data_IF_906266922225
#
_entry.id   IF_906266922225
#
_cell.length_a   1.000
_cell.length_b   1.000
_cell.length_c   1.000
_cell.angle_alpha   90.00
_cell.angle_beta   90.00
_cell.angle_gamma   90.00
#
_symmetry.space_group_name_H-M   'P 1'
#
loop_
_entity.id
_entity.type
_entity.pdbx_description
1 polymer ?
#
# COMPACT_ATOMS: atom_id res chain seq x y z
N UNK A 1 12.06 7.88 17.64
CA UNK A 1 12.78 8.82 17.54
C UNK A 1 12.60 10.02 18.57
N UNK A 2 13.63 10.07 19.15
CA UNK A 2 13.20 11.49 20.76
C UNK A 2 14.33 12.60 20.26
N UNK A 3 14.74 12.63 19.10
CA UNK A 3 16.08 13.40 18.56
C UNK A 3 14.98 14.91 17.94
N UNK A 4 15.23 16.04 19.03
CA UNK A 4 14.35 17.34 18.65
C UNK A 4 15.14 17.70 17.60
N UNK A 5 16.51 17.24 16.54
CA UNK A 5 16.79 18.14 15.61
C UNK A 5 16.60 17.31 14.15
N UNK A 6 16.75 17.94 12.67
CA UNK A 6 17.14 17.43 11.81
C UNK A 6 17.77 16.50 11.46
N UNK A 7 17.54 14.95 11.52
CA UNK A 7 18.45 13.80 10.93
C UNK A 7 19.05 13.85 9.73
N UNK A 8 19.97 14.99 9.33
CA UNK A 8 20.42 14.91 8.00
C UNK A 8 21.02 13.71 7.52
N UNK A 9 20.28 12.64 5.96
CA UNK A 9 20.48 11.46 5.16
C UNK A 9 19.47 10.67 6.02
N UNK A 10 18.67 10.88 6.70
CA UNK A 10 17.24 9.96 7.23
C UNK A 10 16.07 10.87 7.20
N UNK A 11 14.85 10.09 6.54
CA UNK A 11 13.25 10.29 5.97
C UNK A 11 12.71 11.81 7.01
N UNK A 12 12.12 12.69 6.61
CA UNK A 12 11.66 13.30 7.23
C UNK A 12 10.40 13.09 7.81
N UNK A 13 9.75 13.57 8.90
CA UNK A 13 8.22 13.14 9.29
C UNK A 13 7.84 13.65 7.84
N UNK A 14 6.25 13.16 8.18
CA UNK A 14 5.70 12.98 6.80
C UNK A 14 4.07 12.57 7.19
N UNK A 15 3.22 13.09 7.18
CA UNK A 15 1.62 12.89 7.27
C UNK A 15 0.48 13.44 6.28
N UNK A 16 -0.54 12.71 5.97
CA UNK A 16 -1.25 12.65 4.75
C UNK A 16 -2.52 12.00 4.91
N UNK A 17 -3.70 12.61 4.72
CA UNK A 17 -5.03 11.95 4.49
C UNK A 17 -5.64 12.31 3.36
N UNK A 18 -6.31 10.99 2.80
CA UNK A 18 -6.98 11.16 1.56
C UNK A 18 -7.99 10.03 1.38
N UNK A 19 -9.25 10.57 0.40
CA UNK A 19 -10.39 9.76 0.18
C UNK A 19 -10.06 9.25 -1.06
N UNK A 20 -10.53 8.16 -1.18
CA UNK A 20 -10.44 7.69 -2.95
C UNK A 20 -11.62 6.69 -3.18
N UNK A 21 -11.85 7.37 -4.74
CA UNK A 21 -12.92 6.90 -5.47
C UNK A 21 -12.09 6.03 -6.29
N UNK A 22 -12.82 4.99 -6.71
CA UNK A 22 -12.09 3.59 -7.10
C UNK A 22 -13.76 2.74 -8.26
N UNK A 23 -12.96 2.32 -9.26
CA UNK A 23 -13.97 2.00 -10.27
C UNK A 23 -12.96 0.27 -10.89
N UNK A 24 -13.61 -0.75 -10.63
CA UNK A 24 -13.51 -2.11 -11.00
C UNK A 24 -13.89 -2.45 -11.81
N UNK A 25 -13.28 -3.01 -12.83
CA UNK A 25 -13.82 -3.75 -13.83
C UNK A 25 -12.89 -5.05 -13.97
N UNK A 26 -13.84 -6.27 -14.48
CA UNK A 26 -13.69 -7.49 -13.88
C UNK A 26 -13.86 -8.37 -15.16
N UNK A 27 -13.36 -9.06 -16.15
CA UNK A 27 -13.36 -10.27 -16.56
C UNK A 27 -13.21 -11.40 -15.98
N UNK A 28 -14.02 -12.62 -15.54
CA UNK A 28 -13.81 -14.11 -15.09
C UNK A 28 -12.93 -14.78 -16.49
N UNK A 29 -13.51 -14.73 -17.45
CA UNK A 29 -13.25 -15.34 -18.73
C UNK A 29 -12.05 -15.06 -19.25
N UNK A 30 -11.59 -13.62 -19.46
CA UNK A 30 -10.19 -13.72 -19.32
C UNK A 30 -9.29 -13.14 -18.38
N UNK A 31 -9.91 -13.53 -17.22
CA UNK A 31 -8.88 -13.48 -16.33
C UNK A 31 -8.08 -11.99 -16.31
N UNK A 32 -8.97 -11.11 -15.91
CA UNK A 32 -8.36 -9.41 -16.68
C UNK A 32 -8.93 -8.90 -15.18
N UNK A 33 -8.02 -7.91 -14.29
CA UNK A 33 -8.77 -6.87 -13.60
C UNK A 33 -8.37 -5.26 -13.82
N UNK A 34 -9.27 -4.72 -13.77
CA UNK A 34 -8.79 -3.31 -14.30
C UNK A 34 -9.59 -2.34 -13.47
N UNK A 35 -8.82 -1.74 -12.51
CA UNK A 35 -8.65 -0.84 -11.10
C UNK A 35 -8.35 0.75 -11.39
N UNK A 36 -9.23 1.57 -11.90
CA UNK A 36 -8.76 2.66 -12.12
C UNK A 36 -9.14 3.65 -10.49
N UNK A 37 -8.53 4.68 -9.95
CA UNK A 37 -8.69 5.26 -9.03
C UNK A 37 -8.38 6.95 -8.90
N UNK A 38 -8.83 7.76 -8.01
CA UNK A 38 -8.64 8.92 -7.95
C UNK A 38 -8.77 9.41 -6.47
N UNK A 39 -7.52 10.09 -6.26
CA UNK A 39 -6.97 10.31 -4.67
C UNK A 39 -7.85 11.90 -4.42
N UNK A 40 -8.39 12.53 -3.87
CA UNK A 40 -8.60 13.66 -3.00
C UNK A 40 -8.31 13.86 -1.86
N UNK A 41 -6.89 14.43 -1.14
CA UNK A 41 -6.55 14.66 0.03
C UNK A 41 -5.65 15.96 0.40
N UNK A 42 -5.01 16.05 1.22
CA UNK A 42 -3.87 16.42 1.99
C UNK A 42 -2.52 15.87 2.70
N UNK A 43 -1.55 16.37 2.56
CA UNK A 43 -0.69 15.68 3.54
C UNK A 43 -0.16 16.85 4.48
N UNK A 44 0.93 16.83 5.21
CA UNK A 44 1.33 17.73 6.24
C UNK A 44 0.52 17.97 7.62
N UNK A 45 0.74 18.74 8.42
CA UNK A 45 0.42 18.77 9.80
C UNK A 45 -1.14 18.37 10.22
N UNK A 46 -2.14 19.55 9.34
CA UNK A 46 -2.70 19.17 9.25
C UNK A 46 -3.74 17.74 8.83
N UNK A 47 -2.88 16.94 8.68
CA UNK A 47 -3.69 15.40 8.86
C UNK A 47 -3.18 14.45 10.82
N UNK A 48 -2.83 15.43 11.57
CA UNK A 48 -2.81 15.27 12.89
C UNK A 48 -2.27 14.07 13.79
N UNK A 49 -1.10 13.56 12.38
CA UNK A 49 -0.66 12.36 12.71
C UNK A 49 0.83 12.52 14.07
N UNK A 50 1.26 13.69 14.18
CA UNK A 50 1.72 14.21 15.63
C UNK A 50 0.98 14.26 16.77
N UNK A 51 -0.60 14.88 16.81
CA UNK A 51 -1.01 14.53 18.21
C UNK A 51 -1.46 13.06 17.90
N UNK A 52 -1.79 12.18 17.10
CA UNK A 52 -2.27 10.70 17.45
C UNK A 52 -0.89 9.60 17.93
N UNK A 53 -0.10 9.84 17.65
CA UNK A 53 1.51 9.33 17.77
C UNK A 53 1.90 9.73 19.19
N UNK A 54 1.85 10.92 19.40
CA UNK A 54 2.06 11.64 21.22
C UNK A 54 1.13 10.70 21.81
N UNK A 55 -0.35 10.49 21.81
CA UNK A 55 -1.16 10.09 22.17
C UNK A 55 -0.75 8.39 22.31
N UNK A 56 -0.50 7.97 21.46
CA UNK A 56 -0.16 6.30 21.51
C UNK A 56 1.08 6.49 23.09
N UNK A 57 1.82 7.02 22.47
CA UNK A 57 3.22 7.30 23.13
C UNK A 57 2.83 7.32 24.35
N UNK A 58 1.99 8.12 25.19
CA UNK A 58 1.48 8.23 25.96
C UNK A 58 0.55 7.21 26.79
N UNK A 59 -0.02 6.19 25.71
CA UNK A 59 -1.30 5.44 26.48
C UNK A 59 0.12 3.79 26.54
N UNK A 60 1.45 3.97 26.11
CA UNK A 60 1.97 2.69 25.90
C UNK A 60 3.67 3.44 27.17
N UNK A 61 3.54 4.34 27.69
CA UNK A 61 4.67 4.91 28.77
C UNK A 61 5.88 4.67 27.88
N UNK A 62 5.63 5.53 26.49
CA UNK A 62 6.74 5.03 25.78
C UNK A 62 7.59 6.95 25.84
N UNK A 63 8.47 7.31 24.99
CA UNK A 63 8.90 8.60 25.19
C UNK A 63 8.17 9.67 23.82
N UNK A 64 8.04 10.90 24.15
CA UNK A 64 7.11 11.47 23.01
C UNK A 64 8.08 11.70 21.93
N UNK A 65 7.47 11.83 21.23
CA UNK A 65 8.06 11.57 19.47
C UNK A 65 8.42 13.26 19.45
N UNK A 66 9.85 13.30 19.18
CA UNK A 66 10.38 14.18 18.26
C UNK A 66 10.59 14.46 17.10
N UNK A 67 10.54 16.09 16.33
CA UNK A 67 11.02 16.09 15.24
C UNK A 67 10.08 16.59 14.62
N UNK A 68 8.57 16.48 14.58
CA UNK A 68 7.42 16.49 13.88
C UNK A 68 7.22 18.17 13.36
N UNK A 69 8.07 18.81 14.27
CA UNK A 69 8.18 20.44 13.80
C UNK A 69 8.67 20.58 12.90
N UNK A 70 9.85 19.37 12.14
CA UNK A 70 10.06 20.06 10.73
C UNK A 70 9.58 18.78 9.73
N UNK A 71 7.90 18.26 9.95
CA UNK A 71 7.71 17.80 9.12
C UNK A 71 7.58 18.43 8.02
N UNK A 72 7.06 17.23 6.64
CA UNK A 72 6.88 17.89 5.44
C UNK A 72 5.52 18.66 5.34
N UNK A 73 5.38 19.82 4.53
CA UNK A 73 4.71 20.95 4.54
C UNK A 73 3.16 20.79 4.43
N UNK A 74 2.15 21.59 4.52
CA UNK A 74 1.04 21.09 3.96
C UNK A 74 1.33 21.18 2.55
N UNK A 75 0.43 20.20 2.04
CA UNK A 75 -0.03 20.42 -0.11
C UNK A 75 -1.11 19.74 -0.14
N UNK A 76 -1.73 19.68 -1.27
CA UNK A 76 -2.56 19.00 -1.56
C UNK A 76 -2.54 17.75 -2.38
N UNK A 77 -3.17 16.79 -1.58
CA UNK A 77 -2.81 15.37 -2.36
C UNK A 77 -3.97 15.29 -3.39
N UNK A 78 -3.28 14.98 -4.76
CA UNK A 78 -4.42 15.05 -5.80
C UNK A 78 -3.38 13.00 -6.90
N UNK A 79 -4.46 12.36 -7.08
CA UNK A 79 -3.62 11.37 -7.58
C UNK A 79 -4.49 11.01 -8.77
N UNK A 80 -4.11 10.13 -10.12
CA UNK A 80 -4.50 9.39 -10.03
C UNK A 80 -3.52 8.36 -10.36
N UNK A 81 -4.43 6.67 -10.45
CA UNK A 81 -3.37 5.19 -10.02
C UNK A 81 -4.50 4.40 -10.81
N UNK A 82 -3.74 3.61 -11.95
CA UNK A 82 -4.39 2.87 -12.92
C UNK A 82 -3.79 1.62 -12.61
N UNK A 83 -4.24 0.26 -12.13
CA UNK A 83 -3.74 -1.33 -11.95
C UNK A 83 -4.39 -2.29 -12.37
N UNK A 84 -3.62 -2.87 -13.57
CA UNK A 84 -3.88 -3.86 -14.18
C UNK A 84 -3.47 -5.38 -13.50
N UNK A 85 -4.18 -5.94 -14.08
CA UNK A 85 -3.92 -7.65 -13.22
C UNK A 85 -4.86 -8.25 -14.14
N UNK A 86 -3.79 -9.33 -14.62
CA UNK A 86 -3.70 -10.54 -15.22
C UNK A 86 -3.28 -12.48 -14.43
N UNK A 87 -4.57 -12.83 -14.58
CA UNK A 87 -4.17 -14.29 -14.58
C UNK A 87 -3.13 -14.93 -15.70
N UNK A 88 -1.96 -15.47 -14.82
CA UNK A 88 -1.01 -15.93 -16.32
C UNK A 88 -1.29 -17.22 -16.22
N UNK A 89 -1.21 -17.97 -14.58
CA UNK A 89 -1.71 -19.64 -14.52
C UNK A 89 -2.35 -19.66 -13.84
N UNK A 90 -3.01 -20.79 -14.05
CA UNK A 90 -4.83 -21.13 -12.97
C UNK A 90 -4.52 -22.83 -13.09
N UNK A 91 -4.12 -23.66 -12.09
CA UNK A 91 -4.79 -24.86 -11.91
C UNK A 91 -6.02 -25.17 -10.61
N UNK A 92 -6.84 -25.58 -11.37
CA UNK A 92 -8.11 -25.95 -10.78
C UNK A 92 -8.44 -25.79 -9.24
N UNK A 93 -8.74 -24.05 -8.48
CA UNK A 93 -9.07 -24.26 -7.22
C UNK A 93 -7.66 -24.32 -6.28
N UNK A 94 -6.56 -24.68 -6.77
CA UNK A 94 -5.22 -24.82 -6.12
C UNK A 94 -4.25 -24.09 -6.06
N UNK A 95 -3.90 -23.54 -7.19
CA UNK A 95 -2.64 -22.59 -7.56
C UNK A 95 -3.18 -21.72 -8.32
N UNK A 96 -2.49 -20.32 -7.95
CA UNK A 96 -3.00 -19.28 -9.18
C UNK A 96 -1.75 -18.60 -9.06
N UNK A 97 -1.48 -17.65 -10.65
CA UNK A 97 -0.29 -16.93 -10.91
C UNK A 97 -0.81 -15.70 -11.52
N UNK A 98 -0.67 -14.69 -10.82
CA UNK A 98 -1.35 -13.49 -11.43
C UNK A 98 -0.17 -12.41 -12.07
N UNK A 99 -0.16 -11.91 -12.55
CA UNK A 99 0.77 -10.57 -13.37
C UNK A 99 0.22 -9.72 -12.91
N UNK A 100 0.62 -8.39 -12.40
CA UNK A 100 0.59 -6.96 -11.78
C UNK A 100 1.12 -6.27 -12.16
N UNK A 101 0.51 -5.33 -12.83
CA UNK A 101 1.20 -3.81 -13.56
C UNK A 101 0.28 -2.73 -12.99
N UNK A 102 1.05 -1.68 -12.12
CA UNK A 102 0.25 -0.78 -11.71
C UNK A 102 0.86 0.96 -12.08
N UNK A 103 0.47 1.85 -12.05
CA UNK A 103 0.71 3.25 -12.76
C UNK A 103 0.19 4.43 -11.82
N UNK A 104 0.83 4.96 -10.68
CA UNK A 104 0.29 6.32 -10.33
C UNK A 104 0.82 7.69 -10.96
N UNK A 105 -0.10 8.44 -11.05
CA UNK A 105 0.86 9.71 -11.50
C UNK A 105 0.35 10.86 -10.26
N UNK A 106 0.42 11.51 -9.86
CA UNK A 106 -0.19 12.35 -8.51
C UNK A 106 0.83 13.02 -7.67
N UNK A 107 0.61 14.24 -6.71
CA UNK A 107 1.15 14.86 -6.18
C UNK A 107 1.56 14.25 -5.17
N UNK A 108 1.24 13.50 -4.39
CA UNK A 108 1.71 12.58 -3.67
C UNK A 108 3.15 11.55 -3.77
N UNK A 109 2.00 10.34 -5.12
CA UNK A 109 3.22 9.81 -5.66
C UNK A 109 3.12 9.92 -7.30
N UNK A 110 4.63 9.54 -7.84
CA UNK A 110 4.04 9.42 -9.17
C UNK A 110 5.72 8.28 -9.45
N UNK A 111 4.71 6.86 -9.56
CA UNK A 111 5.62 5.43 -9.96
C UNK A 111 5.10 4.75 -11.19
N UNK A 112 5.53 3.33 -11.39
CA UNK A 112 4.75 2.33 -11.97
C UNK A 112 5.81 1.44 -11.14
N UNK A 113 5.00 0.44 -11.18
CA UNK A 113 4.56 -0.91 -10.44
C UNK A 113 4.68 -1.89 -11.39
N UNK A 114 5.34 -3.28 -11.33
CA UNK A 114 4.56 -4.26 -11.83
C UNK A 114 5.39 -5.30 -10.74
N UNK A 115 4.57 -6.51 -11.10
CA UNK A 115 5.04 -7.53 -9.93
C UNK A 115 4.02 -9.05 -10.34
N UNK A 116 4.12 -10.09 -9.38
CA UNK A 116 3.23 -11.47 -9.23
C UNK A 116 2.75 -11.37 -8.31
N UNK A 117 1.89 -12.13 -7.86
CA UNK A 117 1.09 -12.82 -6.43
C UNK A 117 0.68 -14.21 -7.08
N UNK A 118 1.19 -14.99 -6.07
CA UNK A 118 0.79 -16.81 -6.28
C UNK A 118 0.10 -16.28 -5.02
N UNK A 119 -0.84 -17.29 -5.50
CA UNK A 119 -2.09 -17.66 -4.50
C UNK A 119 -1.89 -19.68 -4.34
N UNK A 120 -1.85 -20.37 -3.09
CA UNK A 120 -1.87 -21.45 -3.16
C UNK A 120 -2.65 -21.92 -2.61
N UNK A 121 -3.52 -22.77 -2.38
CA UNK A 121 -4.49 -23.91 -1.34
C UNK A 121 -5.85 -23.32 -1.77
N UNK A 122 -6.85 -24.17 -0.69
CA UNK A 122 -7.92 -23.81 -1.21
C UNK A 122 -8.83 -22.81 -0.81
N UNK A 123 -8.97 -22.10 -2.12
CA UNK A 123 -9.16 -20.76 -2.31
C UNK A 123 -10.53 -20.53 -3.36
N UNK A 124 -11.40 -19.58 -3.70
CA UNK A 124 -11.87 -19.32 -4.73
C UNK A 124 -10.98 -18.60 -5.79
N UNK A 125 -11.27 -18.44 -7.03
CA UNK A 125 -10.56 -18.12 -8.04
C UNK A 125 -10.11 -15.99 -8.05
N UNK A 126 -9.04 -16.06 -8.45
CA UNK A 126 -9.03 -14.61 -8.15
C UNK A 126 -10.14 -13.40 -8.58
N UNK A 127 -10.00 -13.62 -10.03
CA UNK A 127 -11.14 -13.36 -11.08
C UNK A 127 -12.69 -13.74 -10.95
N UNK A 128 -13.15 -14.24 -10.03
CA UNK A 128 -14.70 -14.79 -10.13
C UNK A 128 -15.00 -13.96 -9.23
N UNK A 129 -14.57 -12.55 -8.31
CA UNK A 129 -15.45 -12.01 -7.43
C UNK A 129 -15.14 -10.52 -7.47
N UNK A 130 -15.55 -9.73 -7.59
CA UNK A 130 -15.36 -7.83 -7.62
C UNK A 130 -15.11 -7.35 -6.39
N UNK A 131 -14.99 -8.45 -4.94
CA UNK A 131 -15.08 -8.21 -3.64
C UNK A 131 -16.31 -7.96 -2.97
N UNK A 132 -17.24 -7.06 -3.90
CA UNK A 132 -18.52 -7.06 -3.50
C UNK A 132 -19.42 -8.05 -3.94
N UNK A 133 -19.46 -9.13 -3.39
CA UNK A 133 -20.11 -10.04 -3.13
C UNK A 133 -21.73 -10.21 -3.08
N UNK A 134 -22.52 -9.79 -4.09
CA UNK A 134 -24.24 -10.30 -3.69
C UNK A 134 -24.12 -11.41 -3.64
N UNK A 135 -25.28 -11.82 -2.28
CA UNK A 135 -25.42 -12.90 -1.95
C UNK A 135 -25.51 -13.89 -3.23
N UNK A 136 -26.36 -13.37 -3.86
CA UNK A 136 -26.55 -14.90 -5.00
C UNK A 136 -24.96 -15.23 -6.53
N UNK A 137 -24.10 -14.81 -5.59
CA UNK A 137 -22.64 -15.08 -6.50
C UNK A 137 -22.20 -16.07 -5.18
N UNK A 138 -22.28 -16.55 -4.06
CA UNK A 138 -21.94 -17.52 -3.41
C UNK A 138 -22.51 -18.85 -3.18
N UNK A 139 -23.72 -18.87 -3.82
CA UNK A 139 -24.14 -20.25 -4.38
C UNK A 139 -22.85 -21.91 -4.75
N UNK A 140 -22.32 -20.85 -5.45
CA UNK A 140 -21.06 -22.10 -6.08
C UNK A 140 -19.53 -21.72 -5.68
N UNK A 141 -20.10 -20.70 -4.76
CA UNK A 141 -18.28 -20.31 -4.07
C UNK A 141 -17.81 -21.26 -2.83
N UNK A 142 -16.42 -21.82 -2.25
CA UNK A 142 -15.92 -22.08 -1.34
C UNK A 142 -16.10 -21.28 -0.22
N UNK A 143 -17.35 -21.42 0.70
CA UNK A 143 -17.18 -20.75 1.81
C UNK A 143 -16.10 -20.75 2.95
N UNK A 144 -15.56 -22.26 2.81
CA UNK A 144 -13.88 -21.87 3.82
C UNK A 144 -13.27 -22.19 2.84
N UNK A 145 -12.23 -20.83 2.98
CA UNK A 145 -11.04 -20.95 2.66
C UNK A 145 -9.38 -20.96 3.16
N UNK A 146 -8.86 -21.51 2.95
CA UNK A 146 -7.17 -21.43 3.70
C UNK A 146 -6.33 -21.54 2.26
N UNK A 147 -5.87 -20.58 2.60
CA UNK A 147 -4.70 -20.54 1.40
C UNK A 147 -3.46 -19.43 1.94
N UNK A 148 -2.44 -20.31 1.48
CA UNK A 148 -0.96 -19.08 1.34
C UNK A 148 -1.07 -18.13 0.08
N UNK A 149 -0.39 -17.21 0.16
CA UNK A 149 0.04 -16.03 -1.17
C UNK A 149 1.17 -15.54 -0.64
N UNK A 150 2.23 -15.36 -2.06
CA UNK A 150 3.38 -14.23 -1.92
C UNK A 150 3.07 -13.39 -2.95
N UNK A 151 3.59 -12.32 -2.88
CA UNK A 151 4.13 -10.74 -4.05
C UNK A 151 5.63 -10.93 -3.99
N UNK A 152 5.62 -10.57 -5.14
CA UNK A 152 6.67 -9.56 -5.57
C UNK A 152 6.33 -8.92 -6.17
N UNK A 153 7.24 -7.48 -6.15
CA UNK A 153 6.91 -6.00 -6.84
C UNK A 153 7.83 -5.53 -6.89
N UNK A 154 8.38 -4.75 -8.25
CA UNK A 154 9.24 -3.60 -8.18
C UNK A 154 8.52 -2.72 -8.65
N UNK A 155 9.22 -1.71 -7.97
CA UNK A 155 8.65 -0.24 -8.18
C UNK A 155 9.54 0.67 -9.03
N UNK A 156 9.19 1.37 -9.99
CA UNK A 156 10.07 2.36 -10.46
C UNK A 156 9.52 4.07 -9.94
N UNK A 157 10.35 4.55 -9.32
CA UNK A 157 10.15 5.98 -8.10
C UNK A 157 9.97 7.07 -9.31
N UNK A 158 9.14 7.71 -9.64
CA UNK A 158 9.74 8.81 -10.07
C UNK A 158 9.84 10.35 -9.22
N UNK A 159 8.68 10.10 -8.15
CA UNK A 159 8.20 10.89 -7.35
C UNK A 159 7.78 10.39 -5.86
N UNK A 160 8.28 11.10 -4.82
CA UNK A 160 7.75 10.15 -3.43
C UNK A 160 7.44 11.56 -2.61
N UNK A 161 6.48 12.31 -2.18
CA UNK A 161 6.41 13.59 -2.02
C UNK A 161 6.81 13.43 0.21
N UNK A 162 6.45 12.48 0.73
CA UNK A 162 6.71 11.89 2.11
C UNK A 162 8.28 11.93 1.78
N UNK A 163 9.32 12.06 1.35
CA UNK A 163 10.69 12.14 1.10
C UNK A 163 10.99 13.41 0.77
N UNK A 164 10.81 13.98 -0.58
CA UNK A 164 11.08 14.99 -1.81
C UNK A 164 10.26 16.41 -1.02
N UNK A 165 8.99 16.30 -0.42
CA UNK A 165 8.17 17.50 0.25
C UNK A 165 7.00 17.79 -1.39
N UNK A 166 6.30 18.50 -0.97
CA UNK A 166 5.36 18.93 -1.52
C UNK A 166 5.24 19.56 -3.00
N UNK A 167 4.22 19.11 -4.09
CA UNK A 167 4.95 19.68 -5.55
C UNK A 167 4.28 20.74 -5.33
N UNK A 168 3.17 21.06 -4.77
CA UNK A 168 2.40 22.42 -5.29
C UNK A 168 2.76 23.73 -4.22
N UNK A 169 3.69 22.80 -2.97
CA UNK A 169 4.36 23.81 -1.60
C UNK A 169 5.54 23.42 -1.74
N UNK A 170 6.57 23.61 -2.18
CA UNK A 170 8.08 22.98 -2.03
C UNK A 170 8.67 23.10 -0.92
N UNK A 171 7.58 24.06 0.24
CA UNK A 171 8.45 25.19 1.32
C UNK A 171 9.11 24.33 1.98
N UNK A 172 10.15 23.69 2.13
CA UNK A 172 9.87 22.74 3.64
C UNK A 172 11.27 22.50 4.01
N UNK A 173 11.30 22.49 5.17
CA UNK A 173 12.81 22.45 5.95
C UNK A 173 13.67 21.41 5.94
N UNK A 174 13.58 20.38 5.68
CA UNK A 174 14.02 19.32 5.44
C UNK A 174 13.50 18.63 4.07
N UNK A 175 13.69 18.11 3.54
CA UNK A 175 13.34 16.99 2.01
C UNK A 175 14.92 15.87 2.02
N UNK A 176 14.52 15.17 1.30
CA UNK A 176 15.54 13.73 0.70
C UNK A 176 16.18 14.67 -0.74
N UNK A 177 16.66 14.77 -1.09
CA UNK A 177 17.21 15.03 -2.81
C UNK A 177 16.84 14.33 -3.65
N UNK A 178 16.20 14.49 -4.91
CA UNK A 178 15.86 13.33 -5.88
C UNK A 178 16.84 12.64 -6.35
N UNK A 179 18.52 13.14 -6.29
CA UNK A 179 19.23 12.32 -6.50
C UNK A 179 19.65 11.22 -5.65
N UNK A 180 19.08 11.44 -4.41
CA UNK A 180 19.28 10.43 -3.21
C UNK A 180 18.01 9.29 -3.34
N UNK A 181 16.87 9.58 -3.67
CA UNK A 181 15.97 8.81 -4.18
C UNK A 181 16.46 7.73 -4.73
N UNK A 182 15.83 6.36 -4.34
CA UNK A 182 15.93 5.05 -5.02
C UNK A 182 15.26 4.94 -6.08
N UNK A 183 15.60 5.16 -7.23
CA UNK A 183 14.35 4.78 -8.50
C UNK A 183 13.56 3.42 -8.78
N UNK A 184 14.36 2.76 -8.17
CA UNK A 184 14.00 0.91 -8.05
C UNK A 184 13.96 0.72 -6.56
N UNK A 185 12.58 0.56 -6.67
CA UNK A 185 12.25 -0.23 -4.52
C UNK A 185 11.72 -1.51 -4.91
N UNK A 186 12.12 -2.66 -4.51
CA UNK A 186 11.29 -4.45 -4.39
C UNK A 186 10.98 -4.27 -3.12
N UNK A 187 9.44 -4.78 -3.63
CA UNK A 187 8.72 -5.21 -2.01
C UNK A 187 8.32 -7.08 -2.51
N UNK A 188 8.66 -7.41 -1.50
CA UNK A 188 8.24 -8.90 -0.59
C UNK A 188 7.31 -9.60 -0.07
N UNK A 189 6.35 -10.15 -0.47
CA UNK A 189 5.70 -10.42 0.98
C UNK A 189 4.97 -11.67 0.82
N UNK A 190 4.62 -12.61 2.03
CA UNK A 190 4.36 -13.73 2.19
C UNK A 190 3.11 -14.02 3.39
N UNK A 191 2.16 -14.45 3.47
CA UNK A 191 1.21 -14.75 3.92
C UNK A 191 -0.26 -15.83 4.43
N UNK A 192 -0.70 -15.77 5.22
CA UNK A 192 -1.58 -17.15 5.43
C UNK A 192 -3.34 -15.81 5.01
N UNK A 193 -3.81 -16.49 4.11
CA UNK A 193 -5.30 -15.83 4.17
C UNK A 193 -6.79 -17.25 5.22
N UNK A 194 -7.54 -17.28 6.04
CA UNK A 194 -8.32 -17.87 5.85
C UNK A 194 -10.00 -17.17 5.76
N UNK A 195 -10.76 -17.60 5.31
CA UNK A 195 -12.07 -17.00 4.83
C UNK A 195 -12.99 -18.36 5.22
N UNK A 196 -14.46 -17.37 5.94
CA UNK A 196 -15.48 -18.28 6.17
C UNK A 196 -16.73 -17.19 5.87
N UNK A 197 -17.08 -17.98 5.24
CA UNK A 197 -19.27 -17.17 4.69
C UNK A 197 -19.13 -15.83 4.57
N UNK A 198 -17.81 -15.17 4.30
CA UNK A 198 -17.79 -13.47 3.99
C UNK A 198 -16.94 -13.01 5.36
N UNK A 199 -16.73 -13.68 5.70
CA UNK A 199 -15.53 -12.96 6.79
C UNK A 199 -14.16 -14.22 5.98
N UNK A 200 -12.83 -12.81 6.14
CA UNK A 200 -11.56 -13.16 5.76
C UNK A 200 -10.84 -12.52 7.24
N UNK A 201 -9.75 -13.10 7.36
CA UNK A 201 -8.89 -12.67 8.03
C UNK A 201 -7.48 -13.14 7.04
N UNK A 202 -6.27 -12.22 7.43
CA UNK A 202 -5.29 -12.34 6.43
C UNK A 202 -4.04 -12.00 7.49
N UNK A 203 -3.23 -12.85 7.32
CA UNK A 203 -1.61 -12.38 8.53
C UNK A 203 -0.36 -12.50 7.23
N UNK A 204 0.12 -11.36 7.13
CA UNK A 204 1.43 -11.05 6.18
C UNK A 204 2.87 -10.49 6.47
N UNK A 205 3.83 -10.98 6.16
CA UNK A 205 5.03 -10.23 6.57
C UNK A 205 4.98 -9.55 5.05
N UNK A 206 5.59 -8.28 4.96
CA UNK A 206 6.66 -7.62 4.17
C UNK A 206 8.06 -7.42 4.18
N UNK A 207 8.72 -7.14 3.19
CA UNK A 207 9.77 -6.75 3.32
C UNK A 207 10.02 -5.74 2.48
N UNK A 208 10.58 -4.34 2.41
CA UNK A 208 10.63 -3.43 1.52
C UNK A 208 12.22 -3.36 1.25
N UNK A 209 12.88 -2.92 -0.19
CA UNK A 209 14.08 -2.38 -0.30
C UNK A 209 14.49 -0.66 0.30
N UNK A 210 15.40 -0.47 0.42
CA UNK A 210 15.26 1.00 0.97
C UNK A 210 15.20 2.06 -0.22
N UNK A 211 14.60 2.98 0.10
CA UNK A 211 13.51 3.86 -0.36
C UNK A 211 14.68 4.57 -0.91
N UNK A 212 16.11 5.31 -0.47
CA UNK A 212 17.22 6.58 -0.49
C UNK A 212 17.99 5.62 -0.03
N UNK A 213 19.48 6.70 -0.55
CA UNK A 213 20.66 5.92 -0.49
C UNK A 213 21.49 5.68 0.98
N UNK A 214 20.81 6.25 1.53
CA UNK A 214 21.20 6.02 3.20
C UNK A 214 19.89 5.49 4.38
N UNK A 215 19.19 5.15 3.51
CA UNK A 215 17.82 4.44 3.98
C UNK A 215 18.06 2.63 4.45
N UNK A 216 17.25 2.35 5.58
CA UNK A 216 17.47 0.81 5.40
C UNK A 216 16.12 0.28 5.28
N UNK A 217 16.74 -1.30 4.98
CA UNK A 217 15.56 -2.08 4.84
C UNK A 217 14.29 -2.00 5.54
N UNK A 218 13.31 -2.03 4.91
CA UNK A 218 12.61 -1.91 6.49
C UNK A 218 11.44 -3.70 6.45
N UNK A 219 10.95 -4.29 7.27
CA UNK A 219 10.35 -5.02 7.93
C UNK A 219 8.99 -4.81 8.44
N UNK A 220 7.86 -5.66 8.11
CA UNK A 220 7.26 -5.31 9.38
C UNK A 220 5.81 -6.37 8.84
N UNK A 221 4.92 -6.49 9.90
CA UNK A 221 4.00 -7.41 9.44
C UNK A 221 2.23 -6.58 9.94
N UNK A 222 1.47 -7.25 8.75
CA UNK A 222 0.04 -6.48 8.96
C UNK A 222 -0.65 -7.56 9.51
N UNK A 223 -1.91 -7.61 10.36
CA UNK A 223 -3.04 -8.04 9.98
C UNK A 223 -4.32 -7.23 9.70
N UNK A 224 -5.01 -8.14 8.22
CA UNK A 224 -6.51 -7.55 7.88
C UNK A 224 -7.49 -8.36 7.71
N UNK A 225 -8.56 -7.80 8.33
CA UNK A 225 -10.34 -8.36 8.75
C UNK A 225 -10.86 -7.83 7.49
N UNK A 226 -11.53 -8.78 6.73
CA UNK A 226 -12.59 -8.16 5.98
C UNK A 226 -13.79 -8.98 5.79
N UNK A 227 -15.08 -7.67 6.13
CA UNK A 227 -15.94 -8.26 6.30
C UNK A 227 -17.15 -7.88 5.01
N UNK A 228 -17.66 -8.64 4.11
CA UNK A 228 -18.27 -8.83 3.23
C UNK A 228 -19.98 -8.30 3.49
N UNK A 229 -21.17 -7.57 3.83
CA UNK A 229 -22.07 -7.15 3.94
C UNK A 229 -22.89 -7.67 2.83
#
# INVERSE_FOLDING_TARGET
>A
MEDPNIRYGDRPYAAYIYATQYTVQMNPIKKERLTAALDLGFMGPGAGTKGFQTQVHQWLDAPAPQGWDYQIKTDLVLGYTATYEKGLISRYKAAELIGLANASLGTLYTNAQTGLLLRTGKMNGYFQNIGIAARQNRINQQQFQFYAQGRLTGKLVGYNATLQGGVLNPNNVYTISGHDIKRTVLQKSAGLVGAYKGFSFESSVVWLSPEFKNGLSHKYMFFEVRFII
#
